data_IF_007934480145
#
_entry.id   IF_007934480145
#
_cell.length_a   1.000
_cell.length_b   1.000
_cell.length_c   1.000
_cell.angle_alpha   90.00
_cell.angle_beta   90.00
_cell.angle_gamma   90.00
#
_symmetry.space_group_name_H-M   'P 1'
#
loop_
_entity.id
_entity.type
_entity.pdbx_description
1 polymer ?
#
# COMPACT_ATOMS: atom_id res chain seq x y z
N UNK A 1 23.19 0.29 13.61
CA UNK A 1 22.79 1.26 13.87
C UNK A 1 21.51 1.41 12.51
N UNK A 2 19.89 1.55 12.52
CA UNK A 2 19.48 1.75 11.28
C UNK A 2 18.86 3.53 10.46
N UNK A 3 19.76 3.66 10.31
CA UNK A 3 19.42 5.74 9.90
C UNK A 3 17.71 5.72 9.63
N UNK A 4 17.18 6.41 10.53
CA UNK A 4 15.53 6.96 10.37
C UNK A 4 15.77 8.23 9.88
N UNK A 5 16.83 8.41 8.99
CA UNK A 5 16.56 9.82 8.51
C UNK A 5 15.81 10.04 7.16
N UNK A 6 15.86 8.94 6.12
CA UNK A 6 15.28 9.26 4.57
C UNK A 6 13.41 9.08 5.08
N UNK A 7 13.11 9.33 5.84
CA UNK A 7 11.55 9.79 6.13
C UNK A 7 11.39 10.92 6.33
N UNK A 8 12.20 12.14 6.61
CA UNK A 8 11.74 13.36 7.33
C UNK A 8 11.41 14.38 6.01
N UNK A 9 12.87 14.10 4.83
CA UNK A 9 12.61 14.78 3.72
C UNK A 9 11.43 14.46 2.74
N UNK A 10 11.38 13.31 2.33
CA UNK A 10 10.41 13.09 1.72
C UNK A 10 9.21 13.10 1.84
N UNK A 11 8.40 13.62 3.00
CA UNK A 11 7.44 13.67 3.84
C UNK A 11 7.14 15.25 3.59
N UNK A 12 7.93 16.09 2.99
CA UNK A 12 7.56 17.70 2.66
C UNK A 12 7.64 18.14 0.59
N UNK A 13 7.51 16.97 -0.15
CA UNK A 13 7.28 16.48 -1.34
C UNK A 13 6.41 15.81 -1.90
N UNK A 14 4.74 15.90 -1.19
CA UNK A 14 4.31 14.32 -1.97
C UNK A 14 2.99 15.38 -2.36
N UNK A 15 2.51 14.84 -3.56
CA UNK A 15 1.79 15.39 -4.31
C UNK A 15 0.62 14.73 -3.47
N UNK A 16 -0.98 14.82 -3.59
CA UNK A 16 -2.08 15.09 -2.76
C UNK A 16 -1.99 13.16 -3.17
N UNK A 17 -1.95 12.62 -4.15
CA UNK A 17 -1.44 10.83 -4.28
C UNK A 17 -0.53 10.22 -3.10
N UNK A 18 0.47 10.76 -3.06
CA UNK A 18 1.47 10.54 -1.99
C UNK A 18 1.20 10.92 -0.50
N UNK A 19 0.56 11.98 -0.68
CA UNK A 19 -0.47 11.85 1.35
C UNK A 19 -1.38 10.83 0.94
N UNK A 20 -2.22 10.62 0.84
CA UNK A 20 -3.58 9.36 0.57
C UNK A 20 -2.48 8.01 1.28
N UNK A 21 -1.32 8.32 0.25
CA UNK A 21 -0.86 7.00 0.31
C UNK A 21 0.22 6.69 1.93
N UNK A 22 0.32 8.15 2.05
CA UNK A 22 0.88 7.66 3.35
C UNK A 22 0.10 7.56 5.07
N UNK A 23 -1.61 8.48 4.61
CA UNK A 23 -2.78 7.73 5.43
C UNK A 23 -2.53 6.43 5.44
N UNK A 24 -2.95 5.75 4.33
CA UNK A 24 -2.80 4.28 4.37
C UNK A 24 -1.94 3.05 5.07
N UNK A 25 -0.69 4.06 4.68
CA UNK A 25 0.56 3.08 5.42
C UNK A 25 0.94 3.28 7.07
N UNK A 26 -0.10 4.67 7.75
CA UNK A 26 0.18 4.45 9.05
C UNK A 26 -1.41 3.86 9.42
N UNK A 27 -2.19 3.44 8.94
CA UNK A 27 -3.61 2.39 8.99
C UNK A 27 -2.79 1.15 9.90
N UNK A 28 -3.13 0.62 10.59
CA UNK A 28 -2.66 -0.86 11.32
C UNK A 28 -3.64 -1.67 10.40
N UNK A 29 -4.65 -1.66 10.01
CA UNK A 29 -5.81 -2.22 9.28
C UNK A 29 -5.03 -2.51 7.67
N UNK A 30 -4.84 -0.94 7.24
CA UNK A 30 -4.26 -1.07 5.68
C UNK A 30 -3.25 -1.95 6.09
N UNK A 31 -2.40 -2.08 6.98
CA UNK A 31 -0.91 -2.78 6.89
C UNK A 31 -1.02 -4.26 7.22
N UNK A 32 -2.07 -4.79 7.76
CA UNK A 32 -2.96 -6.15 7.97
C UNK A 32 -3.25 -6.40 6.91
N UNK A 33 -3.74 -5.81 5.67
CA UNK A 33 -4.48 -6.68 4.81
C UNK A 33 -3.66 -6.14 3.70
N UNK A 34 -2.94 -5.37 3.67
CA UNK A 34 -1.60 -5.64 2.22
C UNK A 34 -0.78 -6.51 2.38
N UNK A 35 -0.58 -6.89 3.75
CA UNK A 35 0.40 -8.13 4.00
C UNK A 35 -0.05 -9.37 3.46
N UNK A 36 -1.56 -9.92 3.93
CA UNK A 36 -2.17 -10.52 3.53
C UNK A 36 -2.21 -10.97 1.81
N UNK A 37 -2.79 -10.07 1.45
CA UNK A 37 -2.42 -9.55 -0.31
C UNK A 37 -1.61 -9.85 -0.56
N UNK A 38 -0.25 -9.37 -0.10
CA UNK A 38 1.23 -9.65 -0.42
C UNK A 38 1.37 -11.21 -0.23
N UNK A 39 1.41 -12.10 0.58
CA UNK A 39 1.68 -13.27 0.58
C UNK A 39 0.40 -13.80 -0.40
N UNK A 40 -0.54 -13.56 -0.18
CA UNK A 40 -1.19 -13.55 -1.50
C UNK A 40 -0.52 -13.97 -2.82
N UNK A 41 -0.03 -12.78 -3.51
CA UNK A 41 0.92 -13.05 -4.67
C UNK A 41 2.11 -13.82 -4.85
N UNK A 42 2.43 -14.04 -3.99
CA UNK A 42 3.28 -15.73 -3.82
C UNK A 42 2.19 -17.15 -4.12
N UNK A 43 1.77 -16.82 -4.61
CA UNK A 43 0.76 -17.98 -4.60
C UNK A 43 -0.76 -17.89 -5.86
N UNK A 44 -0.72 -18.84 -6.68
CA UNK A 44 -2.20 -18.36 -8.00
C UNK A 44 -3.54 -17.72 -7.21
N UNK A 45 -3.99 -16.76 -7.35
CA UNK A 45 -5.28 -15.69 -6.33
C UNK A 45 -5.48 -14.73 -6.70
N UNK A 46 -4.14 -14.17 -7.06
CA UNK A 46 -3.74 -12.46 -6.23
C UNK A 46 -4.64 -11.44 -7.10
N UNK A 47 -4.73 -12.11 -8.17
CA UNK A 47 -5.99 -11.19 -8.74
C UNK A 47 -7.34 -10.50 -8.15
N UNK A 48 -8.19 -11.56 -7.70
CA UNK A 48 -9.31 -11.26 -6.55
C UNK A 48 -8.46 -10.72 -5.29
N UNK A 49 -7.75 -11.39 -4.58
CA UNK A 49 -7.19 -10.23 -3.44
C UNK A 49 -7.07 -8.64 -3.85
N UNK A 50 -6.02 -8.44 -4.87
CA UNK A 50 -6.13 -6.79 -5.60
C UNK A 50 -7.54 -6.27 -5.23
N UNK A 51 -8.50 -7.09 -5.23
CA UNK A 51 -9.98 -6.46 -6.19
C UNK A 51 -10.34 -6.10 -4.52
N UNK A 52 -10.32 -6.76 -3.96
CA UNK A 52 -11.20 -6.63 -2.26
C UNK A 52 -10.40 -5.60 -2.26
N UNK A 53 -8.83 -5.45 -1.90
CA UNK A 53 -8.45 -4.62 -1.72
C UNK A 53 -8.03 -3.10 -2.15
N UNK A 54 -8.65 -2.70 -3.16
CA UNK A 54 -9.09 -1.60 -3.57
C UNK A 54 -9.83 -1.24 -3.72
N UNK A 55 -11.46 -2.15 -3.61
CA UNK A 55 -12.62 -1.58 -3.16
C UNK A 55 -12.70 -0.75 -1.40
N UNK A 56 -11.68 -1.64 -1.04
CA UNK A 56 -11.84 -1.48 0.74
C UNK A 56 -11.21 -0.25 0.77
N UNK A 57 -10.33 -0.08 0.58
CA UNK A 57 -9.16 1.13 0.26
C UNK A 57 -9.77 2.01 -0.83
N UNK A 58 -10.45 2.06 -1.26
CA UNK A 58 -10.22 3.09 -2.25
C UNK A 58 -9.16 3.12 -3.74
N UNK A 59 -8.11 2.31 -3.40
CA UNK A 59 -7.11 2.11 -4.45
C UNK A 59 -7.68 1.14 -6.07
N UNK A 60 -6.98 2.18 -6.57
CA UNK A 60 -6.64 1.32 -8.25
C UNK A 60 -5.18 0.52 -8.15
N UNK A 61 -5.53 -0.58 -8.68
CA UNK A 61 -3.91 -1.25 -9.06
C UNK A 61 -3.75 -1.53 -10.74
N UNK A 62 -2.78 -1.25 -11.15
CA UNK A 62 -2.69 -1.60 -12.86
C UNK A 62 -2.72 -3.00 -12.90
N UNK A 63 -3.98 -3.20 -14.01
CA UNK A 63 -3.76 -4.51 -14.52
C UNK A 63 -2.31 -4.98 -15.44
N UNK A 64 -1.87 -5.37 -14.73
CA UNK A 64 -0.23 -6.12 -15.52
C UNK A 64 -0.92 -6.76 -16.82
N UNK A 65 -1.03 -6.29 -17.78
CA UNK A 65 -0.92 -7.06 -19.14
C UNK A 65 0.04 -7.93 -19.02
#
# INVERSE_FOLDING_TARGET
MATGEGGKAARRQLDLPGFAQEFLRRNPRYRADHRKVTRLFVREGATQAREVMARRWGLSFPVRA
#
